data_IF_454233574402
#
_entry.id   IF_454233574402
#
_cell.length_a   1.000
_cell.length_b   1.000
_cell.length_c   1.000
_cell.angle_alpha   90.00
_cell.angle_beta   90.00
_cell.angle_gamma   90.00
#
_symmetry.space_group_name_H-M   'P 1'
#
loop_
_entity.id
_entity.type
_entity.pdbx_description
1 polymer ?
#
# COMPACT_ATOMS: atom_id res chain seq x y z
N UNK A 1 5.44 14.24 10.79
CA UNK A 1 3.74 13.68 10.77
C UNK A 1 3.60 12.68 10.69
N UNK A 2 2.59 11.93 11.37
CA UNK A 2 2.35 10.07 11.19
C UNK A 2 0.50 10.26 10.38
N UNK A 3 1.08 10.02 9.42
CA UNK A 3 -0.40 9.96 8.79
C UNK A 3 -1.15 8.30 8.26
N UNK A 4 -1.86 8.18 8.44
CA UNK A 4 -2.57 6.51 8.25
C UNK A 4 -3.31 6.84 6.66
N UNK A 5 -3.66 5.09 6.19
CA UNK A 5 -4.49 5.12 5.22
C UNK A 5 -5.51 3.96 5.52
N UNK A 6 -6.58 3.64 5.37
CA UNK A 6 -7.31 2.99 5.43
C UNK A 6 -8.64 2.23 4.58
N UNK A 7 -8.93 1.46 3.70
CA UNK A 7 -9.86 0.90 2.47
C UNK A 7 -10.63 -0.47 3.21
N UNK A 8 -11.51 -0.11 2.65
CA UNK A 8 -12.90 -1.03 3.14
C UNK A 8 -13.77 -1.42 1.61
N UNK A 9 -13.78 -2.51 1.60
CA UNK A 9 -14.95 -3.20 0.26
C UNK A 9 -16.02 -2.32 0.08
N UNK A 10 -17.02 -2.54 -0.48
CA UNK A 10 -18.27 -1.62 -0.05
C UNK A 10 -19.57 -2.67 0.63
N UNK A 11 -18.87 -4.23 0.93
CA UNK A 11 -19.74 -4.92 1.48
C UNK A 11 -19.33 -5.00 3.24
N UNK A 12 -18.44 -4.06 3.32
CA UNK A 12 -18.17 -4.10 4.46
C UNK A 12 -18.40 -3.09 5.64
N UNK A 13 -18.91 -2.86 6.95
CA UNK A 13 -19.63 -2.10 7.65
C UNK A 13 -18.65 -0.85 7.97
N UNK A 14 -19.66 0.23 8.88
CA UNK A 14 -18.68 1.01 9.27
C UNK A 14 -17.68 0.86 10.76
N UNK A 15 -18.25 0.02 11.06
CA UNK A 15 -17.74 -1.02 12.24
C UNK A 15 -16.19 -1.07 11.31
N UNK A 16 -16.00 -1.92 10.30
CA UNK A 16 -14.72 -2.19 9.98
C UNK A 16 -13.28 -1.02 9.70
N UNK A 17 -14.06 0.11 9.42
CA UNK A 17 -13.78 1.50 9.64
C UNK A 17 -13.16 2.15 10.54
N UNK A 18 -14.21 1.73 11.34
CA UNK A 18 -13.74 1.96 13.17
C UNK A 18 -12.41 1.52 13.80
N UNK A 19 -12.92 0.52 13.54
CA UNK A 19 -11.74 -0.99 13.95
C UNK A 19 -10.70 -0.03 13.00
N UNK A 20 -10.27 -0.50 12.38
CA UNK A 20 -9.37 0.43 10.97
C UNK A 20 -8.58 1.62 11.66
N UNK A 21 -9.36 2.68 11.51
CA UNK A 21 -9.08 3.62 12.33
C UNK A 21 -8.33 3.28 14.08
N UNK A 22 -8.95 2.35 14.69
CA UNK A 22 -8.42 2.57 16.10
C UNK A 22 -6.79 1.64 16.31
N UNK A 23 -7.15 0.70 15.01
CA UNK A 23 -5.52 -0.18 14.78
C UNK A 23 -4.56 1.02 14.37
N UNK A 24 -5.21 2.26 13.51
CA UNK A 24 -4.27 3.26 12.96
C UNK A 24 -3.47 3.89 14.55
N UNK A 25 -4.32 4.67 15.30
CA UNK A 25 -4.18 5.38 16.74
C UNK A 25 -3.41 4.30 17.40
N UNK A 26 -3.41 2.78 17.46
CA UNK A 26 -2.68 2.11 18.40
C UNK A 26 -1.90 1.86 17.65
N UNK A 27 -1.28 1.57 15.91
CA UNK A 27 -0.07 1.82 15.57
C UNK A 27 1.10 3.38 15.60
N UNK A 28 0.10 4.56 15.69
CA UNK A 28 1.01 5.23 15.91
C UNK A 28 0.40 7.17 15.66
N UNK A 29 -0.77 6.99 14.46
CA UNK A 29 -1.55 7.93 14.12
C UNK A 29 -2.49 8.50 15.24
N UNK A 30 -2.02 9.80 15.68
CA UNK A 30 -3.01 10.66 16.62
C UNK A 30 -3.99 11.49 16.64
N UNK A 31 -4.48 11.54 15.22
CA UNK A 31 -5.94 12.27 15.21
C UNK A 31 -6.08 11.94 14.14
N UNK A 32 -7.49 12.01 13.96
CA UNK A 32 -8.69 11.20 13.01
C UNK A 32 -8.03 12.51 12.11
N UNK A 33 -8.29 13.22 11.57
CA UNK A 33 -7.83 14.18 10.79
C UNK A 33 -6.64 13.56 9.66
N UNK A 34 -5.66 12.94 10.36
CA UNK A 34 -4.69 12.52 9.65
C UNK A 34 -4.60 10.92 8.64
N UNK A 35 -6.20 10.52 9.23
CA UNK A 35 -6.15 9.29 8.41
C UNK A 35 -7.11 9.59 7.42
N UNK A 36 -6.18 8.80 6.62
CA UNK A 36 -7.20 9.21 4.81
C UNK A 36 -7.95 7.35 4.87
N UNK A 37 -9.16 7.78 4.33
CA UNK A 37 -9.81 6.09 3.98
C UNK A 37 -10.94 6.48 3.18
N UNK A 38 -11.22 5.35 2.22
CA UNK A 38 -12.02 5.24 1.79
C UNK A 38 -12.34 3.62 1.23
N UNK A 39 -13.44 3.78 0.07
CA UNK A 39 -14.29 2.65 0.20
C UNK A 39 -13.28 1.91 -1.47
N UNK A 40 -13.70 1.01 -1.53
CA UNK A 40 -13.16 0.46 -2.76
C UNK A 40 -14.36 0.31 -3.67
N UNK A 41 -13.76 0.88 -4.71
CA UNK A 41 -15.15 1.10 -6.05
C UNK A 41 -14.98 -0.22 -6.72
N UNK A 42 -15.65 -1.03 -6.83
CA UNK A 42 -16.23 -2.00 -7.97
C UNK A 42 -16.00 -2.11 -9.15
N UNK A 43 -15.68 -0.79 -9.57
CA UNK A 43 -15.89 -0.33 -11.07
C UNK A 43 -14.72 0.18 -11.44
N UNK A 44 -14.06 1.42 -10.49
CA UNK A 44 -12.53 2.01 -11.06
C UNK A 44 -11.90 1.72 -9.92
N UNK A 45 -10.66 1.22 -9.81
CA UNK A 45 -9.51 1.52 -8.79
C UNK A 45 -8.97 2.73 -8.92
N UNK A 46 -10.02 3.98 -8.69
CA UNK A 46 -9.75 4.97 -8.30
C UNK A 46 -9.59 5.37 -6.91
N UNK A 47 -8.48 5.72 -6.34
CA UNK A 47 -8.02 5.40 -4.97
C UNK A 47 -7.30 6.82 -4.53
N UNK A 48 -8.69 7.91 -4.70
CA UNK A 48 -8.33 9.54 -4.14
C UNK A 48 -7.85 9.72 -3.60
N UNK A 49 -8.42 8.89 -2.08
CA UNK A 49 -7.75 9.28 -1.00
C UNK A 49 -6.08 8.84 -0.83
N UNK A 50 -5.83 7.83 -1.20
CA UNK A 50 -4.43 7.27 -1.32
C UNK A 50 -3.63 8.11 -2.10
N UNK A 51 -3.83 8.72 -3.23
CA UNK A 51 -3.34 9.46 -4.04
C UNK A 51 -3.26 10.89 -3.13
N UNK A 52 -4.09 11.74 -2.53
CA UNK A 52 -3.90 13.00 -1.54
C UNK A 52 -2.87 12.49 -0.71
N UNK A 53 -2.95 11.51 0.17
CA UNK A 53 -2.02 10.84 1.13
C UNK A 53 -0.31 11.22 0.49
N UNK A 54 -0.87 10.33 -0.67
CA UNK A 54 0.71 10.06 -1.15
C UNK A 54 1.19 11.33 -1.83
N UNK A 55 0.45 12.29 -2.03
CA UNK A 55 1.14 13.86 -2.78
C UNK A 55 1.25 14.89 -1.36
N UNK A 56 0.48 14.64 -0.05
CA UNK A 56 0.51 15.25 0.83
C UNK A 56 1.65 14.92 1.76
N UNK A 57 2.35 14.14 2.06
CA UNK A 57 3.54 13.57 2.76
C UNK A 57 5.09 14.22 2.13
N UNK A 58 5.58 13.96 3.41
CA UNK A 58 6.89 14.81 3.48
C UNK A 58 8.08 14.64 3.51
N UNK A 59 9.61 14.56 2.86
CA UNK A 59 10.21 13.98 3.36
C UNK A 59 10.60 13.85 5.43
N UNK A 60 10.38 12.51 5.97
CA UNK A 60 10.77 12.25 6.73
C UNK A 60 9.17 11.72 7.69
N UNK A 61 8.22 11.85 6.77
CA UNK A 61 7.15 11.65 6.93
C UNK A 61 6.50 9.94 7.16
N UNK A 62 5.83 9.57 7.83
CA UNK A 62 5.28 8.18 8.19
C UNK A 62 3.88 7.82 7.45
N UNK A 63 3.96 6.82 6.76
CA UNK A 63 2.51 6.32 6.40
C UNK A 63 2.54 5.30 7.05
N UNK A 64 0.75 4.93 7.58
CA UNK A 64 0.82 3.56 8.37
C UNK A 64 -0.32 2.84 7.52
N UNK A 65 -0.67 1.53 7.63
CA UNK A 65 -1.83 1.14 6.72
C UNK A 65 -2.06 -0.23 8.14
N UNK A 66 -2.67 -0.74 8.42
CA UNK A 66 -3.12 -2.17 8.79
C UNK A 66 -2.92 -3.37 8.19
N UNK A 67 -2.84 -3.34 6.78
CA UNK A 67 -2.42 -4.58 6.18
C UNK A 67 -2.11 -4.07 4.55
N UNK A 68 -1.17 -4.89 3.76
CA UNK A 68 -1.01 -4.95 2.69
C UNK A 68 -2.38 -4.50 1.56
N UNK A 69 -3.19 -5.66 1.74
CA UNK A 69 -4.60 -5.56 1.28
C UNK A 69 -5.01 -4.63 0.92
N UNK A 70 -4.83 -3.46 2.12
CA UNK A 70 -5.49 -2.12 2.69
C UNK A 70 -4.80 -1.21 1.62
N UNK A 71 -3.47 -1.36 1.21
CA UNK A 71 -2.91 -0.24 0.58
C UNK A 71 -2.61 -0.49 -0.45
N UNK A 72 -2.48 -1.71 -1.37
CA UNK A 72 -2.58 -2.52 -2.62
C UNK A 72 -3.51 -3.66 -2.76
N UNK A 73 -4.12 -3.48 -4.22
CA UNK A 73 -4.19 -4.82 -5.09
C UNK A 73 -3.14 -5.55 -5.49
N UNK A 74 -2.25 -4.84 -6.10
CA UNK A 74 -1.01 -6.25 -6.80
C UNK A 74 0.09 -5.81 -6.14
N UNK A 75 1.02 -6.65 -6.59
CA UNK A 75 2.50 -6.60 -6.17
C UNK A 75 3.29 -5.46 -7.05
N UNK A 76 2.90 -5.23 -8.05
CA UNK A 76 3.44 -4.23 -9.20
C UNK A 76 2.74 -3.07 -8.40
N UNK A 77 1.85 -2.51 -7.84
CA UNK A 77 1.15 -1.16 -7.21
C UNK A 77 2.04 -0.99 -6.22
N UNK A 78 1.94 -2.13 -5.14
CA UNK A 78 2.99 -2.09 -4.24
C UNK A 78 4.51 -1.87 -4.58
N UNK A 79 5.29 -2.26 -5.33
CA UNK A 79 6.76 -1.35 -5.92
C UNK A 79 6.10 -0.73 -6.17
N UNK A 80 5.05 0.05 -6.71
CA UNK A 80 5.05 1.48 -7.56
C UNK A 80 4.85 2.53 -5.96
N UNK A 81 4.60 2.17 -5.15
CA UNK A 81 3.99 2.80 -3.93
C UNK A 81 5.47 2.83 -3.05
N UNK A 82 6.31 1.71 -3.50
CA UNK A 82 7.82 1.66 -2.57
C UNK A 82 8.85 2.29 -3.16
N UNK A 83 8.17 2.90 -4.47
CA UNK A 83 9.16 3.69 -5.48
C UNK A 83 9.15 4.83 -4.83
N UNK A 84 8.06 5.15 -4.78
CA UNK A 84 7.49 7.06 -4.64
C UNK A 84 7.76 7.01 -3.05
N UNK A 85 8.05 5.79 -1.80
CA UNK A 85 8.39 5.99 -0.71
C UNK A 85 9.57 6.25 -0.85
N UNK A 86 10.33 5.55 -1.32
CA UNK A 86 11.91 6.04 -1.52
C UNK A 86 12.18 6.88 -2.38
N UNK A 87 11.72 7.69 -2.99
CA UNK A 87 11.92 8.71 -3.67
C UNK A 87 11.54 9.98 -3.14
N UNK A 88 10.37 10.26 -2.16
CA UNK A 88 9.96 11.04 -1.23
C UNK A 88 10.90 11.07 0.19
N UNK A 89 11.52 10.06 0.19
CA UNK A 89 11.88 9.36 1.59
C UNK A 89 11.33 9.29 3.05
N UNK A 90 10.39 8.96 2.76
CA UNK A 90 9.68 8.42 4.01
C UNK A 90 9.59 7.22 4.10
N UNK A 91 8.76 7.03 5.24
CA UNK A 91 8.60 5.57 6.35
C UNK A 91 7.09 5.21 5.67
N UNK A 92 7.28 3.82 5.52
CA UNK A 92 6.04 3.06 5.61
C UNK A 92 5.71 1.91 6.50
N UNK A 93 4.73 1.56 7.16
CA UNK A 93 4.77 1.29 8.44
C UNK A 93 3.14 -0.03 7.80
N UNK A 94 3.31 -0.68 7.94
CA UNK A 94 2.42 -2.12 7.54
C UNK A 94 1.89 -2.97 8.91
N UNK A 95 1.24 -2.80 9.57
CA UNK A 95 0.41 -3.18 10.47
C UNK A 95 1.78 -3.55 12.41
N UNK A 96 2.51 -2.84 11.54
CA UNK A 96 3.76 -2.39 13.17
C UNK A 96 4.29 -3.55 12.87
N UNK A 97 4.20 -4.59 11.88
CA UNK A 97 5.42 -5.89 12.02
C UNK A 97 6.42 -5.37 10.73
N UNK A 98 6.03 -4.51 9.97
CA UNK A 98 6.35 -4.72 8.21
C UNK A 98 7.02 -3.27 8.09
N UNK A 99 8.32 -2.46 8.31
CA UNK A 99 8.71 -1.05 8.45
C UNK A 99 9.58 -0.90 7.18
N UNK A 100 9.46 0.14 6.09
CA UNK A 100 10.46 0.37 5.26
C UNK A 100 10.54 2.23 5.52
N UNK A 101 11.56 1.64 5.93
CA UNK A 101 12.34 3.33 6.23
C UNK A 101 13.33 3.86 5.18
N UNK A 102 13.01 4.89 4.42
CA UNK A 102 13.74 5.63 3.18
C UNK A 102 13.89 7.16 3.80
N UNK A 103 14.08 7.31 5.26
CA UNK A 103 13.70 8.68 5.59
C UNK A 103 15.56 9.02 6.06
N UNK A 104 16.40 8.04 5.82
CA UNK A 104 18.14 8.68 6.26
C UNK A 104 18.19 8.20 4.23
N UNK A 105 17.70 8.47 3.77
CA UNK A 105 18.18 8.41 1.89
C UNK A 105 18.48 6.82 1.22
N UNK A 106 18.69 5.89 2.12
CA UNK A 106 19.16 4.60 1.80
C UNK A 106 18.74 4.02 2.27
N UNK A 107 17.98 2.56 1.74
CA UNK A 107 17.04 1.93 2.02
C UNK A 107 18.07 0.44 2.66
N UNK A 108 17.94 -0.02 4.09
CA UNK A 108 18.82 -1.02 4.36
C UNK A 108 18.74 -2.24 3.39
N UNK A 109 19.95 -2.91 3.18
CA UNK A 109 19.96 -3.57 1.97
C UNK A 109 18.87 -5.05 2.14
N UNK A 110 18.38 -5.50 3.32
CA UNK A 110 17.36 -6.59 2.90
C UNK A 110 16.09 -6.08 2.48
N UNK A 111 15.60 -5.20 3.19
CA UNK A 111 14.98 -3.85 2.68
C UNK A 111 14.77 -4.02 0.93
N UNK A 112 15.89 -3.80 0.54
CA UNK A 112 16.18 -3.33 -0.86
C UNK A 112 15.66 -4.75 -1.80
N UNK A 113 16.81 -5.74 -1.20
CA UNK A 113 16.19 -6.69 -1.94
C UNK A 113 14.87 -7.93 -1.90
N UNK A 114 13.91 -7.21 -0.46
CA UNK A 114 12.45 -7.38 -0.95
C UNK A 114 12.20 -6.58 -1.95
N UNK A 115 12.42 -5.72 -2.05
CA UNK A 115 11.45 -4.78 -3.05
C UNK A 115 11.86 -5.36 -4.45
N UNK A 116 13.46 -5.40 -4.86
CA UNK A 116 13.81 -6.07 -5.60
C UNK A 116 13.10 -7.59 -6.12
N UNK A 117 12.76 -8.40 -5.13
CA UNK A 117 12.13 -9.40 -5.05
C UNK A 117 10.41 -9.02 -5.65
N UNK A 118 9.98 -8.26 -5.10
CA UNK A 118 8.56 -7.80 -5.52
C UNK A 118 8.33 -7.35 -6.61
N UNK A 119 9.49 -6.75 -6.71
CA UNK A 119 9.52 -6.18 -8.64
C UNK A 119 9.62 -7.75 -9.61
N UNK A 120 10.05 -8.92 -9.39
CA UNK A 120 10.25 -10.27 -10.26
C UNK A 120 9.36 -10.54 -10.07
N UNK A 121 8.18 -10.83 -8.89
CA UNK A 121 7.67 -11.62 -8.68
C UNK A 121 5.93 -10.51 -9.68
N UNK A 122 5.63 -9.41 -9.55
CA UNK A 122 5.28 -8.19 -10.09
C UNK A 122 5.25 -8.89 -11.89
N UNK A 123 6.61 -9.06 -12.47
CA UNK A 123 6.80 -9.62 -14.00
C UNK A 123 6.61 -11.19 -14.10
N UNK A 124 6.88 -12.25 -12.93
CA UNK A 124 5.77 -13.10 -13.12
C UNK A 124 4.57 -13.50 -13.02
N UNK A 125 3.65 -12.66 -11.92
CA UNK A 125 2.18 -12.39 -12.51
C UNK A 125 1.97 -12.06 -13.61
N UNK A 126 2.26 -11.03 -14.19
CA UNK A 126 2.09 -10.99 -16.05
C UNK A 126 2.31 -11.98 -16.67
N UNK A 127 3.63 -12.20 -16.86
CA UNK A 127 4.15 -13.38 -17.64
C UNK A 127 2.87 -14.86 -17.48
N UNK A 128 2.54 -15.57 -16.17
CA UNK A 128 1.29 -16.08 -15.86
C UNK A 128 0.22 -15.73 -16.47
N UNK A 129 -0.29 -14.66 -16.21
CA UNK A 129 -1.59 -13.88 -16.99
C UNK A 129 -1.56 -14.15 -17.99
N UNK A 130 -0.53 -14.06 -18.94
CA UNK A 130 -0.27 -13.85 -20.89
C UNK A 130 -0.30 -15.60 -20.72
N UNK A 131 0.05 -15.85 -20.51
CA UNK A 131 0.39 -17.87 -20.41
C UNK A 131 -0.97 -18.22 -20.58
N UNK A 132 -1.99 -18.28 -19.54
CA UNK A 132 -3.17 -18.59 -18.94
C UNK A 132 -4.22 -18.12 -19.90
N UNK A 133 -3.93 -16.79 -20.53
CA UNK A 133 -4.84 -16.36 -21.58
C UNK A 133 -4.80 -17.05 -22.84
N UNK A 134 -3.19 -17.31 -23.21
CA UNK A 134 -2.97 -18.02 -24.72
C UNK A 134 -3.71 -19.54 -24.47
N UNK A 135 -3.44 -20.04 -23.42
CA UNK A 135 -3.52 -21.33 -22.70
C UNK A 135 -5.25 -21.64 -23.40
N UNK A 136 -5.80 -20.75 -22.69
CA UNK A 136 -7.76 -20.43 -22.41
C UNK A 136 -8.05 -20.21 -24.01
N UNK A 137 -7.58 -19.97 -25.16
CA UNK A 137 -7.45 -20.08 -26.67
C UNK A 137 -6.93 -21.10 -27.27
N UNK A 138 -6.12 -21.63 -26.92
CA UNK A 138 -5.60 -23.11 -27.33
C UNK A 138 -6.69 -24.09 -27.30
N UNK A 139 -7.35 -23.95 -25.26
CA UNK A 139 -8.51 -25.13 -25.02
C UNK A 139 -9.64 -24.99 -25.24
N UNK A 140 -9.81 -23.49 -25.76
CA UNK A 140 -11.24 -23.43 -25.91
C UNK A 140 -11.46 -23.30 -27.40
#
# INVERSE_FOLDING_TARGET
MILGYARCSLNETRQDITRQKRELHALGVKEDKHIYWEYESGVTDDRAELQKLLDAVKEGDTIITTEVSRLTRSTKHLCDILQIVQDKKIILNIGGSFVVDCSQGKMDPMTEGMIKMWGVFAEMERNIISQRVLSGKIVA
#
